data_IF_913121245240
#
_entry.id   IF_913121245240
#
_cell.length_a   1.000
_cell.length_b   1.000
_cell.length_c   1.000
_cell.angle_alpha   90.00
_cell.angle_beta   90.00
_cell.angle_gamma   90.00
#
_symmetry.space_group_name_H-M   'P 1'
#
loop_
_entity.id
_entity.type
_entity.pdbx_description
1 polymer ?
#
# COMPACT_ATOMS: atom_id res chain seq x y z
N UNK A 1 -20.69 -20.71 -10.31
CA UNK A 1 -20.52 -18.91 -10.12
C UNK A 1 -19.21 -18.65 -11.26
N UNK A 2 -18.02 -18.76 -11.10
CA UNK A 2 -16.81 -19.01 -12.18
C UNK A 2 -16.33 -19.74 -13.62
N UNK A 3 -17.56 -20.90 -13.30
CA UNK A 3 -17.38 -21.40 -14.54
C UNK A 3 -18.32 -20.64 -15.84
N UNK A 4 -18.49 -19.34 -15.56
CA UNK A 4 -19.53 -18.65 -17.00
C UNK A 4 -18.20 -17.96 -17.54
N UNK A 5 -17.81 -17.99 -18.67
CA UNK A 5 -17.33 -17.43 -19.84
C UNK A 5 -16.91 -15.79 -19.10
N UNK A 6 -18.25 -15.26 -19.02
CA UNK A 6 -18.41 -13.81 -19.19
C UNK A 6 -17.32 -13.16 -17.65
N UNK A 7 -16.88 -14.34 -16.83
CA UNK A 7 -16.22 -14.12 -15.74
C UNK A 7 -14.82 -14.80 -15.57
N UNK A 8 -14.29 -15.15 -16.86
CA UNK A 8 -13.02 -16.07 -17.44
C UNK A 8 -11.78 -14.83 -17.75
N UNK A 9 -11.97 -13.60 -18.01
CA UNK A 9 -11.99 -11.98 -17.92
C UNK A 9 -12.39 -11.06 -16.98
N UNK A 10 -11.86 -9.98 -16.43
CA UNK A 10 -12.47 -9.10 -15.91
C UNK A 10 -11.87 -8.32 -14.99
N UNK A 11 -12.35 -7.18 -14.46
CA UNK A 11 -11.75 -6.31 -13.32
C UNK A 11 -13.27 -6.60 -12.03
N UNK A 12 -13.10 -6.52 -11.36
CA UNK A 12 -13.80 -6.67 -10.00
C UNK A 12 -13.15 -5.14 -9.15
N UNK A 13 -14.33 -3.96 -8.90
CA UNK A 13 -13.97 -3.26 -7.70
C UNK A 13 -14.45 -3.78 -6.65
N UNK A 14 -13.51 -3.95 -5.14
CA UNK A 14 -13.53 -4.57 -3.98
C UNK A 14 -14.09 -3.47 -3.35
N UNK A 15 -14.60 -2.78 -2.56
CA UNK A 15 -14.77 -1.93 -2.00
C UNK A 15 -14.39 -2.02 -0.24
N UNK A 16 -13.55 -1.90 0.45
CA UNK A 16 -13.39 -2.52 1.95
C UNK A 16 -13.49 -1.15 2.80
N UNK A 17 -13.94 -1.75 4.25
CA UNK A 17 -14.30 0.00 5.11
C UNK A 17 -14.52 0.64 4.97
N UNK A 18 -16.09 0.86 4.91
CA UNK A 18 -16.60 2.07 4.42
C UNK A 18 -16.68 3.40 5.27
N UNK A 19 -15.70 3.41 6.18
CA UNK A 19 -15.18 4.37 7.42
C UNK A 19 -14.17 5.70 6.27
N UNK A 20 -13.28 4.67 6.01
CA UNK A 20 -11.92 5.39 4.76
C UNK A 20 -12.96 5.21 3.64
N UNK A 21 -13.49 4.24 3.38
CA UNK A 21 -13.58 4.00 1.59
C UNK A 21 -12.91 3.45 1.05
N UNK A 22 -11.85 2.40 1.21
CA UNK A 22 -10.72 1.94 0.54
C UNK A 22 -11.80 1.15 -0.53
N UNK A 23 -10.89 1.50 -1.90
CA UNK A 23 -11.42 0.69 -3.18
C UNK A 23 -9.97 0.19 -3.99
N UNK A 24 -10.09 -1.20 -4.09
CA UNK A 24 -9.50 -2.68 -5.06
C UNK A 24 -10.10 -2.53 -6.04
N UNK A 25 -9.14 -2.23 -7.45
CA UNK A 25 -9.16 -2.85 -8.09
C UNK A 25 -8.32 -3.83 -9.04
N UNK A 26 -9.11 -5.44 -9.16
CA UNK A 26 -8.87 -6.74 -8.94
C UNK A 26 -8.80 -6.77 -10.90
N UNK A 27 -7.90 -6.90 -11.08
CA UNK A 27 -7.94 -7.40 -12.70
C UNK A 27 -7.53 -9.78 -12.50
N UNK A 28 -8.42 -10.33 -13.11
CA UNK A 28 -7.96 -11.24 -13.74
C UNK A 28 -7.39 -11.64 -15.00
N UNK A 29 -5.85 -12.11 -14.40
CA UNK A 29 -5.08 -11.82 -15.62
C UNK A 29 -4.80 -13.67 -16.68
N UNK A 30 -5.86 -14.48 -16.19
CA UNK A 30 -5.94 -16.02 -16.16
C UNK A 30 -6.83 -16.86 -15.08
N UNK A 31 -6.33 -17.54 -15.33
CA UNK A 31 -6.66 -18.77 -14.89
C UNK A 31 -5.15 -19.98 -14.72
N UNK A 32 -5.07 -20.76 -13.64
CA UNK A 32 -3.75 -21.75 -13.20
C UNK A 32 -4.69 -23.12 -12.85
N UNK A 33 -3.36 -24.14 -13.07
CA UNK A 33 -4.44 -25.06 -12.10
C UNK A 33 -4.60 -25.25 -10.97
N UNK A 34 -5.80 -25.76 -10.41
CA UNK A 34 -6.53 -25.73 -8.77
C UNK A 34 -5.01 -26.16 -7.80
N UNK A 35 -4.72 -25.20 -6.95
CA UNK A 35 -3.71 -25.37 -5.61
C UNK A 35 -4.81 -25.31 -4.39
N UNK A 36 -4.42 -25.90 -3.33
CA UNK A 36 -4.75 -25.77 -1.67
C UNK A 36 -4.56 -24.86 -1.44
N UNK A 37 -3.74 -23.85 -1.60
CA UNK A 37 -3.67 -22.27 -1.09
C UNK A 37 -3.01 -21.40 -2.32
N UNK A 38 -3.56 -20.03 -1.85
CA UNK A 38 -3.05 -18.93 -2.42
C UNK A 38 -1.59 -18.71 -2.56
N UNK A 39 -0.80 -18.67 -3.37
CA UNK A 39 0.84 -18.41 -3.57
C UNK A 39 0.94 -16.54 -4.09
N UNK A 40 1.66 -16.22 -3.25
CA UNK A 40 1.94 -14.84 -3.53
C UNK A 40 2.89 -14.12 -4.11
N UNK A 41 3.05 -14.22 -5.43
CA UNK A 41 3.74 -14.00 -6.40
C UNK A 41 4.71 -12.53 -6.35
N UNK A 42 4.09 -11.65 -6.23
CA UNK A 42 4.93 -10.52 -5.94
C UNK A 42 4.60 -9.14 -5.48
N UNK A 43 5.15 -8.05 -4.91
CA UNK A 43 4.60 -7.27 -4.85
C UNK A 43 5.02 -5.31 -5.31
N UNK A 44 4.15 -4.71 -5.42
CA UNK A 44 5.32 -2.91 -5.49
C UNK A 44 4.21 -2.47 -4.51
N UNK A 45 5.31 -1.39 -4.14
CA UNK A 45 4.41 -0.53 -3.18
C UNK A 45 4.43 -1.05 -1.91
N UNK A 46 3.55 0.00 -1.01
CA UNK A 46 3.15 -0.71 0.23
C UNK A 46 1.86 -0.39 0.35
N UNK A 47 1.24 -1.41 0.99
CA UNK A 47 -0.18 -0.72 1.69
C UNK A 47 -0.71 -0.10 2.54
N UNK A 48 -1.75 0.92 2.14
CA UNK A 48 -2.15 1.60 3.08
C UNK A 48 -2.51 1.42 4.52
N UNK A 49 -2.38 2.40 5.59
CA UNK A 49 -2.37 1.98 6.93
C UNK A 49 -3.79 1.84 7.47
N UNK A 50 -4.13 0.89 7.93
CA UNK A 50 -5.49 0.74 8.22
C UNK A 50 -5.99 2.62 9.75
N UNK A 51 -7.10 2.78 9.24
CA UNK A 51 -7.29 3.81 9.98
C UNK A 51 -6.69 5.20 9.42
N UNK A 52 -5.90 5.32 8.83
CA UNK A 52 -5.27 6.70 8.49
C UNK A 52 -6.00 7.88 8.29
N UNK A 53 -7.38 7.40 7.15
CA UNK A 53 -8.28 8.57 7.28
C UNK A 53 -9.35 9.31 8.48
N UNK A 54 -9.56 7.87 9.36
CA UNK A 54 -10.16 8.28 10.85
C UNK A 54 -9.47 8.83 11.58
N UNK A 55 -8.06 8.39 11.91
CA UNK A 55 -7.36 8.77 13.05
C UNK A 55 -6.47 9.32 13.04
N UNK A 56 -5.50 8.97 12.18
CA UNK A 56 -4.56 10.49 11.27
C UNK A 56 -5.48 11.59 11.39
N UNK A 57 -6.64 11.41 11.07
CA UNK A 57 -7.45 12.82 10.73
C UNK A 57 -6.67 13.13 9.31
N UNK A 58 -5.81 12.11 8.45
CA UNK A 58 -4.81 12.31 7.55
C UNK A 58 -4.52 11.76 6.65
N UNK A 59 -5.51 11.97 5.40
CA UNK A 59 -5.56 10.98 4.07
C UNK A 59 -3.80 10.08 4.34
N UNK A 60 -4.31 8.70 3.11
CA UNK A 60 -2.56 8.54 2.69
C UNK A 60 -1.84 9.72 2.49
N UNK A 61 -2.48 9.95 1.44
CA UNK A 61 -1.44 11.14 0.87
C UNK A 61 -0.88 12.16 1.63
N UNK A 62 -1.73 12.58 2.41
CA UNK A 62 -0.84 13.53 3.62
C UNK A 62 0.27 12.97 4.41
N UNK A 63 0.09 11.79 4.41
CA UNK A 63 1.36 11.12 5.46
C UNK A 63 2.05 11.11 4.40
N UNK A 64 2.28 10.61 3.24
CA UNK A 64 2.99 10.69 2.58
C UNK A 64 4.29 11.89 1.93
N UNK A 65 3.31 13.07 1.62
CA UNK A 65 3.70 14.36 2.09
C UNK A 65 4.24 14.92 3.15
N UNK A 66 3.67 14.02 4.59
CA UNK A 66 4.73 14.73 5.92
C UNK A 66 6.03 14.09 5.77
N UNK A 67 6.31 12.54 5.16
CA UNK A 67 7.65 12.23 4.95
C UNK A 67 8.19 12.53 4.37
N UNK A 68 7.97 13.28 2.99
CA UNK A 68 8.66 13.68 1.70
C UNK A 68 9.21 15.29 2.25
N UNK A 69 8.75 15.89 3.39
CA UNK A 69 8.73 16.86 3.46
C UNK A 69 10.35 16.90 4.82
N UNK A 70 10.79 18.11 4.49
CA UNK A 70 12.34 17.75 4.86
C UNK A 70 12.45 18.75 6.07
N UNK A 71 11.98 19.45 6.45
CA UNK A 71 11.93 20.48 7.59
C UNK A 71 9.75 20.21 8.02
N UNK A 72 9.74 19.37 8.94
CA UNK A 72 8.32 18.78 9.00
C UNK A 72 7.86 20.52 10.28
N UNK A 73 6.17 20.41 9.68
CA UNK A 73 5.63 21.18 10.95
C UNK A 73 5.43 20.54 11.91
N UNK A 74 4.45 20.60 13.16
CA UNK A 74 4.01 19.74 14.28
C UNK A 74 2.87 18.89 14.01
N UNK A 75 2.17 19.48 12.84
CA UNK A 75 1.01 18.75 12.71
C UNK A 75 2.06 17.37 11.47
N UNK A 76 2.89 17.57 10.62
CA UNK A 76 3.33 16.82 10.04
C UNK A 76 4.56 15.49 10.83
N UNK A 77 4.97 15.98 11.90
CA UNK A 77 5.44 15.71 13.38
C UNK A 77 5.00 14.82 13.85
N UNK A 78 3.51 14.78 13.72
CA UNK A 78 2.52 14.44 14.73
C UNK A 78 1.57 13.22 13.71
N UNK A 79 1.34 13.17 12.64
CA UNK A 79 1.06 12.43 11.75
C UNK A 79 1.70 11.56 11.14
N UNK A 80 3.44 11.80 11.54
CA UNK A 80 4.94 10.56 11.37
C UNK A 80 4.33 9.83 12.63
N UNK A 81 4.01 9.84 13.63
CA UNK A 81 4.68 9.50 15.02
C UNK A 81 3.27 8.73 15.23
N UNK A 82 1.98 9.32 15.07
CA UNK A 82 1.37 8.35 14.89
C UNK A 82 1.14 7.03 13.99
N UNK A 83 1.59 7.11 12.64
CA UNK A 83 2.30 6.42 11.95
C UNK A 83 2.90 4.39 12.63
N UNK A 84 4.53 5.87 12.97
CA UNK A 84 5.33 5.12 13.37
C UNK A 84 4.86 4.01 15.22
N UNK A 85 3.86 4.58 15.72
CA UNK A 85 3.57 4.09 16.91
C UNK A 85 2.48 3.46 16.81
N UNK A 86 1.28 3.64 16.12
CA UNK A 86 -0.02 3.12 16.17
C UNK A 86 -0.05 1.80 15.23
N UNK A 87 -0.05 2.57 13.60
CA UNK A 87 -0.39 1.85 12.25
C UNK A 87 0.82 0.74 12.29
N UNK A 88 2.13 1.08 12.46
CA UNK A 88 2.90 0.00 12.75
C UNK A 88 3.59 -0.74 13.71
N UNK A 89 2.60 -0.55 14.94
CA UNK A 89 3.06 -1.70 16.14
C UNK A 89 2.31 -3.03 15.73
N UNK A 90 1.43 -3.04 14.24
CA UNK A 90 0.61 -4.69 13.65
C UNK A 90 1.92 -5.13 12.61
N UNK A 91 2.54 -3.69 12.25
CA UNK A 91 3.78 -4.48 11.24
C UNK A 91 4.92 -3.90 11.45
N UNK A 92 5.98 -4.83 11.93
CA UNK A 92 7.48 -4.44 11.88
C UNK A 92 8.19 -4.29 10.56
N UNK A 93 8.16 -4.86 9.21
CA UNK A 93 8.55 -5.45 8.53
C UNK A 93 8.55 -4.21 7.07
N UNK A 94 8.04 -3.78 7.17
CA UNK A 94 7.36 -2.30 6.22
C UNK A 94 8.27 -1.06 5.77
N UNK A 95 9.22 -1.06 6.87
CA UNK A 95 10.09 0.12 6.94
C UNK A 95 10.60 0.37 6.05
N UNK A 96 11.53 -0.21 5.43
CA UNK A 96 12.11 0.43 4.29
C UNK A 96 11.75 0.86 3.07
N UNK A 97 10.67 0.73 2.70
CA UNK A 97 9.98 0.46 1.12
C UNK A 97 9.28 1.75 1.10
N UNK A 98 8.58 2.21 2.03
CA UNK A 98 7.78 3.81 1.74
C UNK A 98 8.52 5.19 2.05
N UNK A 99 9.51 5.01 3.36
CA UNK A 99 10.39 6.22 3.38
C UNK A 99 11.78 5.60 3.47
N UNK A 100 12.30 6.30 2.53
CA UNK A 100 13.80 6.00 2.87
C UNK A 100 14.20 7.02 3.41
N UNK A 101 14.78 6.86 4.68
CA UNK A 101 15.70 7.84 5.93
C UNK A 101 16.54 8.75 4.63
N UNK A 102 16.22 9.97 5.26
CA UNK A 102 17.38 10.95 4.74
C UNK A 102 18.59 10.40 5.73
N UNK A 103 19.75 9.70 4.48
CA UNK A 103 20.58 9.50 5.17
C UNK A 103 21.65 8.42 4.04
N UNK A 104 20.85 7.41 3.23
CA UNK A 104 21.93 6.88 2.12
C UNK A 104 21.74 6.86 1.26
N UNK A 105 22.39 7.91 0.59
CA UNK A 105 22.86 8.43 -0.81
C UNK A 105 22.93 6.68 -1.47
N UNK A 106 22.09 6.80 -2.75
CA UNK A 106 22.60 5.75 -4.07
C UNK A 106 21.50 4.89 -4.31
N UNK A 107 20.62 5.67 -5.43
CA UNK A 107 19.90 4.63 -6.30
C UNK A 107 20.70 4.76 -7.31
N UNK A 108 21.20 2.97 -7.88
CA UNK A 108 21.60 2.73 -8.58
C UNK A 108 20.69 2.48 -10.09
N UNK A 109 19.60 2.98 -10.88
CA UNK A 109 18.90 2.55 -12.03
C UNK A 109 20.08 1.38 -12.61
N UNK A 110 19.82 0.25 -12.46
CA UNK A 110 19.62 -0.63 -13.71
C UNK A 110 18.55 -0.86 -14.31
N UNK A 111 18.75 0.06 -15.35
CA UNK A 111 17.99 -0.29 -16.34
C UNK A 111 17.98 -2.01 -17.39
N UNK A 112 16.81 -2.36 -17.43
CA UNK A 112 16.50 -3.51 -17.85
C UNK A 112 15.68 -2.71 -19.14
N UNK A 113 16.48 -3.01 -20.63
CA UNK A 113 16.54 -2.54 -21.68
C UNK A 113 16.22 -3.98 -22.47
N UNK A 114 14.98 -4.76 -22.59
CA UNK A 114 15.21 -5.75 -23.56
C UNK A 114 13.72 -5.61 -24.64
#
# INVERSE_FOLDING_TARGET
>A
MFDNESYTTGNILYSSDFGDGWEHEITVKGRDAATDHFAYLSRSGHAVAEDVGSHCRCGWEELKKAYRTANPDEHQLRRRRWYERVAEAEDRRGRRAIFPTSGTRGWSTTSLSG
#
